data_IF_625384804049
#
_entry.id   IF_625384804049
#
_cell.length_a   1.000
_cell.length_b   1.000
_cell.length_c   1.000
_cell.angle_alpha   90.00
_cell.angle_beta   90.00
_cell.angle_gamma   90.00
#
_symmetry.space_group_name_H-M   'P 1'
#
loop_
_entity.id
_entity.type
_entity.pdbx_description
1 polymer ?
#
# COMPACT_ATOMS: atom_id res chain seq x y z
N UNK A 1 16.70 16.66 2.83
CA UNK A 1 17.46 15.95 3.84
C UNK A 1 19.48 15.68 3.85
N UNK A 2 20.11 15.26 4.58
CA UNK A 2 21.19 15.10 4.95
C UNK A 2 21.62 14.35 5.85
N UNK A 3 22.27 13.55 5.07
CA UNK A 3 22.87 11.96 5.82
C UNK A 3 24.55 12.64 5.34
N UNK A 4 25.24 12.34 6.88
CA UNK A 4 26.49 12.12 6.98
C UNK A 4 27.00 10.99 7.60
N UNK A 5 28.36 10.25 7.20
CA UNK A 5 28.86 9.32 7.44
C UNK A 5 30.53 9.81 7.49
N UNK A 6 30.78 9.37 9.08
CA UNK A 6 31.81 9.95 9.43
C UNK A 6 32.74 8.77 9.51
N UNK A 7 34.56 8.73 9.60
CA UNK A 7 35.12 7.36 9.64
C UNK A 7 36.07 8.03 10.01
N UNK A 8 36.73 7.43 11.63
CA UNK A 8 38.14 8.02 12.19
C UNK A 8 38.91 7.57 12.94
N UNK A 9 39.10 5.87 11.85
CA UNK A 9 40.74 5.10 11.94
C UNK A 9 41.42 5.53 11.19
N UNK A 10 42.77 5.73 11.30
CA UNK A 10 43.86 5.91 10.03
C UNK A 10 43.95 4.88 9.55
N UNK A 11 44.10 4.94 8.09
CA UNK A 11 43.73 6.50 7.05
C UNK A 11 42.18 6.93 7.14
N UNK A 12 41.70 7.88 7.63
CA UNK A 12 40.28 7.68 7.33
C UNK A 12 39.73 8.56 5.86
N UNK A 13 41.08 9.23 5.11
CA UNK A 13 40.33 9.14 3.65
C UNK A 13 40.09 7.60 2.81
N UNK A 14 40.07 6.40 3.49
CA UNK A 14 39.96 5.27 2.84
C UNK A 14 38.22 5.07 2.94
N UNK A 15 37.73 6.01 3.88
CA UNK A 15 36.05 6.12 3.25
C UNK A 15 35.93 6.63 2.06
N UNK A 16 36.57 7.55 1.39
CA UNK A 16 36.59 7.45 0.15
C UNK A 16 36.13 6.60 -1.30
N UNK A 17 37.23 5.28 -0.98
CA UNK A 17 37.24 3.94 -1.45
C UNK A 17 36.02 3.08 -1.23
N UNK A 18 35.38 2.98 -0.05
CA UNK A 18 34.84 2.51 0.76
C UNK A 18 33.57 2.73 -0.18
N UNK A 19 33.21 3.80 -0.10
CA UNK A 19 32.03 4.41 -0.55
C UNK A 19 32.59 4.33 -2.52
N UNK A 20 33.28 4.29 -2.73
CA UNK A 20 33.43 5.06 -4.19
C UNK A 20 33.23 5.79 -4.79
N UNK A 21 33.25 6.80 -3.72
CA UNK A 21 33.55 8.38 -4.19
C UNK A 21 34.39 8.83 -3.77
N UNK A 22 35.09 9.35 -4.79
CA UNK A 22 36.13 10.29 -4.93
C UNK A 22 36.48 11.32 -3.71
N UNK A 23 37.26 11.87 -2.34
CA UNK A 23 36.94 12.80 -1.73
C UNK A 23 37.27 14.29 -2.41
N UNK A 24 37.66 14.08 -3.28
CA UNK A 24 38.18 15.97 -3.99
C UNK A 24 37.06 16.03 -4.93
N UNK A 25 36.22 15.88 -5.38
CA UNK A 25 34.94 16.17 -6.10
C UNK A 25 33.76 16.53 -5.71
N UNK A 26 33.20 16.59 -5.56
CA UNK A 26 31.43 17.14 -5.64
C UNK A 26 30.99 15.54 -6.92
N UNK A 27 30.24 15.15 -6.34
CA UNK A 27 29.69 13.92 -7.02
C UNK A 27 28.07 14.05 -7.50
N UNK A 28 27.16 14.76 -8.53
CA UNK A 28 25.89 14.72 -8.58
C UNK A 28 25.53 13.55 -9.42
N UNK A 29 23.98 13.61 -9.19
CA UNK A 29 23.15 12.03 -9.37
C UNK A 29 22.18 12.69 -9.93
N UNK A 30 21.38 12.23 -10.94
CA UNK A 30 20.23 13.10 -11.68
C UNK A 30 19.15 11.67 -10.79
N UNK A 31 17.97 11.78 -10.32
CA UNK A 31 17.51 11.24 -9.44
C UNK A 31 15.41 11.61 -10.40
N UNK A 32 15.09 10.31 -9.70
CA UNK A 32 13.30 10.62 -10.10
C UNK A 32 12.77 11.86 -9.60
N UNK A 33 13.11 12.24 -8.00
CA UNK A 33 12.72 13.26 -7.52
C UNK A 33 13.26 14.31 -7.40
N UNK A 34 14.38 14.91 -8.40
CA UNK A 34 15.54 15.62 -8.51
C UNK A 34 17.27 15.62 -8.63
N UNK A 35 18.00 15.99 -7.37
CA UNK A 35 19.49 15.28 -7.66
C UNK A 35 19.94 14.79 -6.34
N UNK A 36 20.66 14.31 -6.56
CA UNK A 36 21.60 13.92 -4.93
C UNK A 36 23.12 14.37 -5.53
N UNK A 37 23.19 14.77 -4.13
CA UNK A 37 25.15 15.37 -4.41
C UNK A 37 25.65 14.52 -3.08
N UNK A 38 26.49 14.00 -3.64
CA UNK A 38 27.86 13.22 -2.74
C UNK A 38 29.14 14.45 -2.67
N UNK A 39 29.72 14.84 -1.27
CA UNK A 39 30.51 15.67 -1.39
C UNK A 39 31.46 15.73 0.39
N UNK A 40 32.74 15.70 0.25
CA UNK A 40 33.44 15.63 1.77
C UNK A 40 33.79 16.76 2.62
N UNK A 41 32.68 17.10 3.54
CA UNK A 41 32.84 18.20 4.49
C UNK A 41 34.25 18.33 5.06
N UNK A 42 35.02 17.19 5.59
CA UNK A 42 36.31 16.93 6.34
C UNK A 42 36.84 15.79 5.57
N UNK A 43 38.07 16.03 5.76
CA UNK A 43 38.89 15.41 4.97
C UNK A 43 39.78 15.08 5.37
N UNK A 44 40.57 14.38 6.66
CA UNK A 44 41.89 14.51 7.18
C UNK A 44 42.07 13.08 7.39
N UNK A 45 43.34 12.22 7.86
CA UNK A 45 43.82 11.28 7.94
C UNK A 45 43.23 10.75 9.17
N UNK A 46 43.16 11.69 10.23
CA UNK A 46 42.39 11.15 11.43
C UNK A 46 40.51 11.15 11.06
N UNK A 47 40.36 11.78 10.54
CA UNK A 47 38.45 12.27 10.21
C UNK A 47 38.53 12.17 8.91
N UNK A 48 37.56 11.62 8.22
CA UNK A 48 36.63 11.65 6.82
C UNK A 48 35.08 11.72 7.07
N UNK A 49 34.72 12.77 6.58
CA UNK A 49 33.19 12.87 6.54
C UNK A 49 32.56 13.01 5.12
N UNK A 50 31.89 11.88 5.01
CA UNK A 50 30.90 12.18 3.45
C UNK A 50 29.90 12.39 3.99
N UNK A 51 29.06 13.38 2.62
CA UNK A 51 27.85 14.42 3.12
C UNK A 51 27.07 13.69 1.45
N UNK A 52 25.90 12.81 1.89
CA UNK A 52 24.73 12.80 1.19
C UNK A 52 23.28 13.62 0.84
N UNK A 53 23.31 15.13 0.29
CA UNK A 53 22.38 15.85 0.44
C UNK A 53 21.25 15.39 -0.87
N UNK A 54 19.96 15.26 -0.32
CA UNK A 54 18.92 15.46 -1.32
C UNK A 54 18.34 16.52 -1.69
N UNK A 55 18.86 16.98 -2.71
CA UNK A 55 18.02 18.74 -3.51
C UNK A 55 17.07 17.70 -4.37
N UNK A 56 15.47 18.18 -3.94
CA UNK A 56 14.36 18.18 -4.33
C UNK A 56 13.75 18.71 -4.82
N UNK A 57 13.54 18.65 -6.04
CA UNK A 57 12.41 19.45 -6.81
C UNK A 57 11.07 19.37 -6.79
N UNK A 58 10.82 19.80 -5.69
CA UNK A 58 9.52 19.53 -5.32
C UNK A 58 8.15 20.58 -6.39
N UNK A 59 8.89 21.25 -7.65
CA UNK A 59 8.15 21.64 -8.67
C UNK A 59 7.87 20.55 -9.84
N UNK A 60 8.90 20.23 -10.16
CA UNK A 60 9.28 19.02 -10.79
C UNK A 60 8.64 17.58 -10.71
N UNK A 61 8.51 17.38 -9.66
CA UNK A 61 7.48 16.24 -9.27
C UNK A 61 6.07 16.18 -9.26
N UNK A 62 5.29 17.82 -9.31
CA UNK A 62 4.21 17.94 -9.68
C UNK A 62 3.84 18.13 -10.87
N UNK A 63 4.80 19.00 -11.61
CA UNK A 63 4.54 19.45 -13.30
C UNK A 63 4.93 18.98 -14.17
N UNK A 64 5.09 17.70 -15.09
CA UNK A 64 5.30 17.13 -15.75
C UNK A 64 5.94 15.66 -16.35
N UNK A 65 5.09 15.14 -15.60
CA UNK A 65 4.81 13.43 -16.06
C UNK A 65 3.80 13.02 -16.55
N UNK A 66 4.29 12.96 -18.01
CA UNK A 66 3.23 11.61 -18.80
C UNK A 66 4.61 10.67 -18.48
N UNK A 67 3.49 10.16 -17.82
CA UNK A 67 4.88 8.88 -17.32
C UNK A 67 3.49 7.55 -17.61
N UNK A 68 4.15 6.43 -17.87
CA UNK A 68 3.03 5.45 -18.15
C UNK A 68 2.55 4.77 -16.97
N UNK A 69 1.56 4.93 -16.34
CA UNK A 69 0.42 4.20 -15.98
C UNK A 69 0.92 3.97 -14.45
N UNK A 70 0.03 4.64 -13.30
CA UNK A 70 -0.08 4.42 -11.89
C UNK A 70 0.63 4.72 -10.79
N UNK A 71 2.04 4.94 -11.09
CA UNK A 71 2.76 5.20 -10.14
C UNK A 71 2.96 7.05 -10.29
N UNK A 72 2.94 7.70 -11.02
CA UNK A 72 3.54 8.92 -11.10
C UNK A 72 1.86 10.04 -10.36
N UNK A 73 0.67 9.03 -10.41
CA UNK A 73 -0.07 9.71 -10.19
C UNK A 73 -0.33 9.92 -8.26
N UNK A 74 0.08 9.16 -7.65
CA UNK A 74 0.38 8.77 -6.21
C UNK A 74 1.65 9.84 -5.92
N UNK A 75 2.19 10.31 -6.36
CA UNK A 75 3.50 11.18 -6.45
C UNK A 75 3.02 12.64 -6.27
N UNK A 76 1.70 12.92 -7.45
CA UNK A 76 1.22 14.44 -7.41
C UNK A 76 0.23 14.48 -6.15
N UNK A 77 -0.65 14.07 -6.36
CA UNK A 77 -1.46 14.19 -4.98
C UNK A 77 -0.57 14.10 -3.71
N UNK A 78 0.95 13.48 -3.11
CA UNK A 78 1.44 13.63 -2.10
C UNK A 78 2.29 15.01 -2.05
N UNK A 79 2.84 15.72 -3.37
CA UNK A 79 3.40 16.94 -3.16
C UNK A 79 2.72 17.73 -3.04
N UNK A 80 1.70 18.02 -3.16
CA UNK A 80 0.43 19.02 -2.57
C UNK A 80 0.24 18.60 -1.00
N UNK A 81 -0.05 17.95 -0.34
CA UNK A 81 -1.01 17.29 0.41
C UNK A 81 0.43 17.48 2.03
N UNK A 82 1.55 16.86 1.56
CA UNK A 82 2.63 16.41 2.79
C UNK A 82 3.94 17.01 1.92
N UNK A 83 4.80 18.34 3.02
CA UNK A 83 6.21 18.33 2.26
C UNK A 83 6.65 16.87 2.90
N UNK A 84 7.54 16.09 1.95
CA UNK A 84 8.32 15.28 2.14
C UNK A 84 8.27 14.12 2.76
N UNK A 85 8.24 12.83 1.66
CA UNK A 85 8.18 11.69 1.34
C UNK A 85 9.99 11.20 1.82
N UNK A 86 10.53 13.01 2.13
CA UNK A 86 12.01 12.45 2.41
C UNK A 86 12.77 11.52 2.23
N UNK A 87 11.96 10.69 3.41
CA UNK A 87 12.69 9.14 4.24
C UNK A 87 12.71 8.11 3.21
N UNK A 88 11.63 7.84 2.56
CA UNK A 88 11.48 6.99 1.05
C UNK A 88 12.82 7.82 -0.04
N UNK A 89 13.04 9.04 -0.16
CA UNK A 89 13.99 9.29 -1.25
C UNK A 89 15.33 9.48 -0.72
N UNK A 90 15.63 9.42 0.32
CA UNK A 90 16.94 8.94 1.32
C UNK A 90 17.03 7.74 1.06
N UNK A 91 16.29 6.41 1.05
CA UNK A 91 16.57 5.30 0.74
C UNK A 91 16.54 5.09 -0.86
N UNK A 92 16.49 5.81 -1.60
CA UNK A 92 16.25 5.60 -3.06
C UNK A 92 17.81 6.23 -3.81
N UNK A 93 18.26 7.10 -2.62
CA UNK A 93 19.48 8.37 -2.99
C UNK A 93 20.09 7.08 -2.54
N UNK A 94 20.84 6.60 -1.31
CA UNK A 94 21.23 5.58 -0.76
C UNK A 94 21.56 4.49 -1.67
N UNK A 95 20.31 3.70 -2.47
CA UNK A 95 20.86 2.47 -3.36
C UNK A 95 21.16 2.83 -4.77
N UNK A 96 21.14 4.43 -4.99
CA UNK A 96 21.44 4.51 -6.13
C UNK A 96 22.87 4.76 -6.15
N UNK A 97 23.05 5.95 -5.03
CA UNK A 97 24.46 6.18 -4.51
C UNK A 97 26.03 5.46 -4.35
N UNK A 98 24.98 4.30 -3.36
CA UNK A 98 26.38 3.98 -2.72
C UNK A 98 25.55 2.34 -2.87
N UNK A 99 25.31 1.70 -4.13
CA UNK A 99 24.80 0.51 -4.40
C UNK A 99 26.19 -0.30 -3.99
N UNK A 100 27.34 -0.33 -4.68
CA UNK A 100 27.93 -0.63 -4.55
C UNK A 100 28.71 -1.48 -3.09
N UNK A 101 28.66 -0.04 -2.43
CA UNK A 101 29.01 0.04 -0.79
C UNK A 101 28.06 -0.97 -0.05
N UNK A 102 27.07 -0.89 -0.22
CA UNK A 102 25.52 -1.72 0.81
C UNK A 102 26.14 -3.30 0.11
N UNK A 103 26.62 -3.69 -1.41
CA UNK A 103 27.14 -5.00 -1.09
C UNK A 103 28.11 -5.36 -0.80
N UNK A 104 28.94 -4.29 0.04
CA UNK A 104 30.24 -5.04 0.77
C UNK A 104 31.55 -5.30 -0.25
N UNK A 105 31.37 -4.55 -0.92
CA UNK A 105 32.53 -4.82 -2.35
C UNK A 105 33.49 -3.51 -2.29
N UNK A 106 34.62 -3.98 -2.31
CA UNK A 106 35.54 -2.33 -2.58
C UNK A 106 36.47 -3.18 -3.55
N UNK A 107 37.60 -2.52 -4.23
CA UNK A 107 38.29 -3.09 -5.18
C UNK A 107 39.35 -2.79 -4.58
N UNK A 108 39.95 -1.65 -4.17
CA UNK A 108 41.36 -1.33 -3.44
C UNK A 108 40.95 -1.50 -2.43
N UNK A 109 39.96 -1.61 -1.52
CA UNK A 109 39.86 -1.68 0.27
C UNK A 109 39.32 -3.11 0.85
N UNK A 110 38.97 -4.25 -0.13
CA UNK A 110 38.40 -5.40 0.38
C UNK A 110 38.09 -5.64 1.65
N UNK A 111 39.33 -5.73 2.52
CA UNK A 111 40.20 -6.09 3.65
C UNK A 111 38.85 -5.12 4.56
N UNK A 112 39.09 -3.68 4.38
CA UNK A 112 38.91 -3.04 4.86
C UNK A 112 37.18 -2.95 4.93
N UNK A 113 36.47 -3.33 4.06
CA UNK A 113 35.00 -3.46 4.00
C UNK A 113 34.23 -4.28 4.48
N UNK A 114 35.24 -5.97 4.72
CA UNK A 114 34.61 -6.79 5.03
C UNK A 114 34.52 -6.79 6.81
N UNK A 115 35.61 -5.70 7.05
CA UNK A 115 35.70 -5.48 8.63
C UNK A 115 34.75 -4.33 9.27
N UNK A 116 34.17 -4.57 10.82
CA UNK A 116 33.39 -3.76 10.73
C UNK A 116 34.39 -2.26 11.77
N UNK A 117 34.18 -1.04 11.60
CA UNK A 117 34.68 -0.40 11.48
C UNK A 117 33.87 0.83 12.43
N UNK A 118 34.65 1.82 13.27
CA UNK A 118 33.96 2.73 14.13
C UNK A 118 33.40 4.03 13.29
N UNK A 119 32.24 4.08 13.00
CA UNK A 119 31.17 4.67 12.25
C UNK A 119 30.53 5.55 12.85
N UNK A 120 30.07 6.92 12.52
CA UNK A 120 29.21 8.08 12.95
C UNK A 120 28.23 8.26 11.57
N UNK A 121 26.96 7.95 11.79
CA UNK A 121 26.26 8.43 10.74
C UNK A 121 25.16 9.52 11.03
N UNK A 122 25.17 10.51 10.67
CA UNK A 122 24.21 11.10 11.52
C UNK A 122 23.67 11.89 10.43
N UNK A 123 22.14 11.86 10.91
CA UNK A 123 20.85 12.10 9.89
C UNK A 123 20.01 13.58 10.61
N UNK A 124 19.92 14.37 9.36
CA UNK A 124 19.55 15.94 10.03
C UNK A 124 18.48 16.06 9.29
N UNK A 125 17.29 15.94 10.28
CA UNK A 125 16.16 15.95 10.27
C UNK A 125 14.98 14.32 9.60
N UNK A 126 14.78 13.80 10.28
CA UNK A 126 14.13 12.31 10.27
C UNK A 126 13.18 12.83 10.76
N UNK A 127 11.69 12.58 10.23
CA UNK A 127 10.71 12.20 10.82
C UNK A 127 10.65 11.14 11.35
N UNK A 128 10.34 10.53 12.85
CA UNK A 128 9.89 9.84 13.77
C UNK A 128 8.45 9.60 14.29
N UNK A 129 7.63 8.79 14.07
CA UNK A 129 6.50 8.15 14.88
C UNK A 129 6.74 7.07 15.63
N UNK A 130 7.04 7.75 16.81
CA UNK A 130 6.91 7.10 17.75
C UNK A 130 8.06 7.94 18.69
N UNK A 131 8.81 8.72 18.18
CA UNK A 131 9.92 9.24 19.23
C UNK A 131 11.06 9.05 19.37
N UNK A 132 11.40 9.12 20.04
CA UNK A 132 13.22 8.84 20.24
C UNK A 132 12.76 7.33 21.03
N UNK A 133 11.90 6.75 21.87
CA UNK A 133 12.03 5.21 22.19
C UNK A 133 12.21 4.04 21.07
N UNK A 134 11.32 4.70 20.12
CA UNK A 134 11.50 3.77 18.61
C UNK A 134 12.75 4.29 17.88
N UNK A 135 13.48 5.17 18.41
CA UNK A 135 14.65 5.29 17.69
C UNK A 135 15.68 4.00 18.08
N UNK A 136 15.46 3.97 19.25
CA UNK A 136 16.15 3.49 20.03
C UNK A 136 15.83 2.07 19.89
N UNK A 137 14.48 1.59 19.99
CA UNK A 137 14.28 0.03 19.90
C UNK A 137 14.70 -0.64 18.48
N UNK A 138 14.76 0.51 17.69
CA UNK A 138 15.54 0.07 16.04
C UNK A 138 16.63 -0.12 15.79
N UNK A 139 17.80 0.56 16.43
CA UNK A 139 18.85 0.76 16.62
C UNK A 139 19.70 0.32 17.56
N UNK A 140 19.53 0.54 18.53
CA UNK A 140 20.43 -0.22 19.56
C UNK A 140 20.59 -1.76 19.29
N UNK A 141 19.02 -2.36 19.13
CA UNK A 141 19.49 -4.10 19.00
C UNK A 141 20.84 -4.42 17.94
N UNK A 142 20.97 -3.59 16.80
CA UNK A 142 22.46 -3.40 15.77
C UNK A 142 23.42 -2.78 16.09
N UNK A 143 23.18 -2.47 17.63
CA UNK A 143 24.77 -2.24 18.30
C UNK A 143 25.12 -0.76 18.11
N UNK A 144 24.53 0.16 17.69
CA UNK A 144 24.72 1.34 17.77
C UNK A 144 24.34 2.52 19.33
N UNK A 145 25.05 3.57 19.45
CA UNK A 145 25.03 4.65 20.57
C UNK A 145 24.02 5.23 19.59
N UNK A 146 22.90 5.96 20.40
CA UNK A 146 22.15 6.77 19.72
C UNK A 146 22.35 8.33 20.40
N UNK A 147 22.37 9.58 19.42
CA UNK A 147 21.77 10.58 19.93
C UNK A 147 20.68 11.32 19.66
N UNK A 148 19.58 11.21 20.50
CA UNK A 148 18.68 12.09 19.29
C UNK A 148 18.29 13.29 19.80
N UNK A 149 17.95 14.81 19.01
CA UNK A 149 17.51 16.17 19.28
C UNK A 149 16.73 16.05 18.43
N UNK A 150 14.97 16.16 19.33
CA UNK A 150 14.03 16.86 19.06
C UNK A 150 14.17 18.41 18.60
N UNK A 151 13.27 18.56 17.99
CA UNK A 151 12.92 19.90 17.10
C UNK A 151 11.47 20.62 17.55
N UNK A 152 11.46 21.42 18.69
CA UNK A 152 9.86 21.92 19.00
C UNK A 152 9.46 22.41 17.46
N UNK A 153 7.80 22.79 17.59
CA UNK A 153 6.71 23.11 16.40
C UNK A 153 7.49 24.25 15.79
N UNK A 154 7.40 24.93 16.91
CA UNK A 154 7.91 26.42 16.57
C UNK A 154 8.32 27.06 17.93
N UNK A 155 10.01 27.70 17.81
CA UNK A 155 10.36 28.35 18.82
C UNK A 155 9.78 29.32 19.10
N UNK A 156 8.85 29.98 18.48
CA UNK A 156 7.91 31.19 19.24
C UNK A 156 6.87 31.03 19.58
N UNK A 157 6.32 29.71 19.82
CA UNK A 157 5.37 28.96 20.18
C UNK A 157 5.25 27.89 21.08
N UNK A 158 6.14 27.81 21.88
CA UNK A 158 6.48 26.84 22.93
C UNK A 158 5.15 25.62 23.28
N UNK A 159 4.00 26.25 23.50
CA UNK A 159 3.26 25.91 23.78
C UNK A 159 2.55 24.54 22.54
N UNK A 160 2.96 24.96 21.34
CA UNK A 160 2.55 23.91 20.44
C UNK A 160 3.47 22.77 20.20
N UNK A 161 4.20 22.63 21.48
CA UNK A 161 5.13 21.37 21.56
C UNK A 161 6.20 20.92 20.63
N UNK A 162 6.39 19.44 20.70
CA UNK A 162 7.28 19.06 20.19
C UNK A 162 7.14 18.81 18.61
N UNK A 163 7.99 18.66 17.51
CA UNK A 163 7.65 18.45 16.24
C UNK A 163 8.24 16.55 16.64
N UNK A 164 7.56 15.91 15.11
CA UNK A 164 8.05 14.57 15.14
C UNK A 164 9.24 14.31 14.32
N UNK A 165 9.70 15.96 14.47
CA UNK A 165 11.46 15.55 13.51
C UNK A 165 12.76 15.75 14.40
N UNK A 166 13.88 15.02 14.20
CA UNK A 166 14.99 14.88 15.04
C UNK A 166 15.58 14.64 13.87
N UNK A 167 16.81 15.26 15.11
CA UNK A 167 18.77 15.47 14.46
C UNK A 167 18.96 13.47 15.24
N UNK A 168 19.32 12.74 14.33
CA UNK A 168 20.04 11.55 15.20
C UNK A 168 21.24 11.14 14.46
N UNK A 169 22.09 11.26 15.75
CA UNK A 169 23.61 10.25 15.63
C UNK A 169 23.39 9.36 16.04
N UNK A 170 24.32 8.28 15.08
CA UNK A 170 24.21 6.91 15.46
C UNK A 170 25.72 6.50 15.19
N UNK A 171 26.35 6.25 16.80
CA UNK A 171 27.72 5.54 16.59
C UNK A 171 27.66 4.14 16.69
N UNK A 172 28.85 3.41 16.14
CA UNK A 172 28.48 2.07 16.43
C UNK A 172 30.25 1.18 15.39
N UNK A 173 30.56 0.12 15.78
CA UNK A 173 31.48 -0.34 15.43
C UNK A 173 30.97 -1.36 14.19
N UNK A 174 30.61 -1.01 13.34
CA UNK A 174 30.09 -2.25 12.17
C UNK A 174 30.85 -1.69 10.63
N UNK A 175 30.21 -3.26 10.12
CA UNK A 175 30.73 -2.68 7.90
C UNK A 175 29.64 -1.43 7.72
N UNK A 176 30.49 -0.64 6.80
CA UNK A 176 29.78 0.14 6.18
C UNK A 176 28.64 -0.55 5.47
N UNK A 177 28.65 -1.67 4.49
CA UNK A 177 27.67 -2.42 4.14
C UNK A 177 26.12 -2.48 4.84
N UNK A 178 26.35 -2.48 6.13
CA UNK A 178 25.49 -3.16 7.30
C UNK A 178 24.91 -1.76 7.57
N UNK A 179 25.78 -0.65 7.86
CA UNK A 179 25.17 0.67 8.27
C UNK A 179 24.49 0.90 7.04
N UNK A 180 24.94 0.85 5.61
CA UNK A 180 24.38 1.20 4.33
C UNK A 180 22.41 1.00 4.43
N UNK A 181 22.46 -0.47 4.75
CA UNK A 181 21.28 -1.61 4.75
C UNK A 181 20.54 -1.09 5.44
N UNK A 182 21.16 -0.83 6.94
CA UNK A 182 20.16 -0.38 7.76
C UNK A 182 19.65 1.11 8.08
N UNK A 183 19.91 1.59 7.39
CA UNK A 183 19.62 2.92 7.14
C UNK A 183 18.46 3.20 6.06
N UNK A 184 19.00 2.16 4.93
CA UNK A 184 17.64 1.97 4.18
C UNK A 184 16.70 1.74 4.40
N UNK A 185 16.62 0.30 5.06
CA UNK A 185 15.26 0.05 5.61
C UNK A 185 14.92 0.73 6.94
N UNK A 186 15.59 1.43 7.95
CA UNK A 186 14.89 1.73 8.69
C UNK A 186 14.69 3.23 8.91
N UNK A 187 14.82 3.90 7.64
CA UNK A 187 14.26 5.44 8.00
C UNK A 187 13.02 5.35 7.51
N UNK A 188 12.94 4.96 6.37
CA UNK A 188 11.38 4.62 6.37
C UNK A 188 10.39 3.93 7.21
N UNK A 189 10.95 3.18 7.75
CA UNK A 189 9.78 2.70 9.20
C UNK A 189 9.76 4.08 10.03
N UNK A 190 10.73 4.76 10.42
CA UNK A 190 10.85 6.14 11.19
C UNK A 190 9.43 6.77 10.70
N UNK A 191 9.28 6.72 9.56
CA UNK A 191 8.28 8.19 9.56
C UNK A 191 6.96 7.24 9.56
N UNK A 192 6.99 5.76 8.77
CA UNK A 192 5.38 5.00 8.89
C UNK A 192 4.32 6.35 8.18
N UNK A 193 5.36 6.27 6.51
CA UNK A 193 4.21 7.35 6.01
C UNK A 193 4.74 6.91 4.46
N UNK A 194 5.60 5.70 3.75
CA UNK A 194 5.21 6.24 2.37
C UNK A 194 3.75 5.67 1.48
N UNK A 195 4.32 6.49 0.73
CA UNK A 195 3.04 6.96 -0.15
C UNK A 195 3.32 6.46 -1.67
N UNK A 196 4.01 5.74 -1.81
CA UNK A 196 3.76 5.27 -3.29
C UNK A 196 3.33 3.21 -2.77
N UNK A 197 3.12 2.19 -4.39
CA UNK A 197 3.08 1.63 -4.18
C UNK A 197 3.80 0.48 -3.53
N UNK A 198 3.14 -0.66 -2.69
CA UNK A 198 4.22 -1.13 -1.90
C UNK A 198 3.28 -2.57 -2.66
N UNK A 199 4.09 -3.05 -3.75
CA UNK A 199 3.88 -4.92 -3.91
C UNK A 199 4.67 -5.94 -3.42
N UNK A 200 4.96 -7.12 -4.27
CA UNK A 200 5.78 -8.54 -4.32
C UNK A 200 7.84 -7.43 -3.82
N UNK A 201 7.89 -6.91 -5.14
CA UNK A 201 9.00 -6.17 -5.13
C UNK A 201 9.72 -5.51 -3.98
N UNK A 202 8.75 -5.31 -3.16
CA UNK A 202 9.36 -4.45 -1.51
C UNK A 202 9.51 -5.63 -0.55
N UNK A 203 8.85 -6.66 -1.15
CA UNK A 203 8.83 -7.91 -0.16
C UNK A 203 10.70 -8.14 -0.37
N UNK A 204 10.84 -8.49 -1.54
CA UNK A 204 12.28 -8.79 -2.43
C UNK A 204 13.40 -7.81 -1.82
N UNK A 205 13.27 -6.70 -1.77
CA UNK A 205 13.94 -5.65 -1.19
C UNK A 205 14.17 -5.62 -0.03
N UNK A 206 13.02 -5.46 1.22
CA UNK A 206 13.24 -6.12 2.58
C UNK A 206 14.14 -7.10 2.88
N UNK A 207 13.93 -8.44 2.22
CA UNK A 207 14.65 -9.69 2.67
C UNK A 207 15.89 -9.65 2.39
N UNK A 208 16.36 -8.81 1.09
CA UNK A 208 17.49 -8.77 0.36
C UNK A 208 18.38 -7.83 1.92
N UNK A 209 18.07 -6.58 1.48
CA UNK A 209 18.33 -5.35 2.64
C UNK A 209 18.69 -5.57 4.15
N UNK A 210 17.62 -6.72 4.58
CA UNK A 210 16.99 -7.49 5.85
C UNK A 210 18.36 -8.39 6.21
N UNK A 211 19.06 -8.88 4.99
CA UNK A 211 19.37 -10.12 5.29
C UNK A 211 20.64 -10.76 6.15
N UNK A 212 20.95 -11.29 6.52
CA UNK A 212 21.75 -11.16 8.34
C UNK A 212 21.57 -10.89 9.83
N UNK A 213 19.89 -9.44 9.74
CA UNK A 213 19.85 -9.01 10.52
C UNK A 213 18.36 -8.75 11.35
N UNK A 214 17.73 -8.89 10.19
CA UNK A 214 16.31 -8.48 10.38
C UNK A 214 15.46 -10.06 10.67
N UNK A 215 16.13 -11.05 10.63
CA UNK A 215 15.56 -12.44 11.67
C UNK A 215 15.21 -12.19 12.53
N UNK A 216 16.59 -11.77 13.02
CA UNK A 216 16.87 -11.80 14.69
C UNK A 216 16.47 -10.63 15.53
N UNK A 217 16.23 -8.97 14.96
CA UNK A 217 15.75 -8.35 14.92
C UNK A 217 14.49 -8.27 16.06
N UNK A 218 14.72 -7.62 17.53
CA UNK A 218 13.45 -7.85 18.23
C UNK A 218 12.13 -7.21 17.98
N UNK A 219 12.01 -6.27 16.82
CA UNK A 219 11.19 -5.69 16.29
C UNK A 219 10.86 -5.55 14.66
N UNK A 220 11.38 -6.82 14.71
CA UNK A 220 11.39 -7.27 13.12
C UNK A 220 9.82 -7.18 12.41
N UNK A 221 8.79 -7.63 13.07
CA UNK A 221 7.12 -7.65 13.01
C UNK A 221 6.80 -6.37 13.16
N UNK A 222 7.24 -5.55 13.62
CA UNK A 222 7.19 -3.70 13.44
C UNK A 222 8.15 -3.17 12.25
N UNK A 223 8.98 -3.59 11.96
CA UNK A 223 9.50 -3.31 10.93
C UNK A 223 9.29 -3.70 9.60
N UNK A 224 8.48 -4.98 9.65
CA UNK A 224 8.01 -5.69 8.52
C UNK A 224 6.95 -4.75 8.38
N UNK A 225 5.94 -4.51 9.30
CA UNK A 225 4.81 -4.36 8.67
C UNK A 225 4.83 -2.38 8.45
N UNK A 226 5.66 -1.71 9.44
CA UNK A 226 6.09 -0.51 8.16
C UNK A 226 6.59 -0.03 7.50
N UNK A 227 7.70 -1.27 7.12
CA UNK A 227 8.02 -1.02 5.56
C UNK A 227 7.20 -1.20 4.70
N UNK A 228 6.23 -2.43 4.81
CA UNK A 228 5.25 -3.02 3.25
C UNK A 228 3.74 -1.88 3.66
N UNK A 229 4.29 -1.02 4.68
CA UNK A 229 2.76 0.11 4.59
C UNK A 229 1.15 -0.82 5.16
N UNK A 230 1.91 -1.78 6.19
CA UNK A 230 1.08 -2.67 7.18
C UNK A 230 -0.35 -3.35 6.06
N UNK A 231 0.53 -3.64 5.08
CA UNK A 231 0.33 -4.77 4.20
C UNK A 231 -0.08 -6.16 4.76
N UNK A 232 -0.86 -6.26 5.49
CA UNK A 232 -0.87 -7.63 6.09
C UNK A 232 -0.53 -9.18 5.23
N UNK A 233 -0.77 -9.19 4.05
CA UNK A 233 -0.28 -10.11 3.10
C UNK A 233 1.08 -10.30 2.87
N UNK A 234 1.73 -9.40 2.49
CA UNK A 234 3.46 -8.46 2.29
C UNK A 234 4.10 -9.36 3.62
N UNK A 235 3.47 -8.30 4.80
CA UNK A 235 4.13 -8.31 5.60
C UNK A 235 4.27 -9.70 6.75
N UNK A 236 3.14 -10.94 5.97
CA UNK A 236 2.92 -12.36 7.02
C UNK A 236 4.03 -12.98 5.72
N UNK A 237 3.99 -12.98 4.25
CA UNK A 237 5.29 -13.11 3.93
C UNK A 237 6.33 -12.88 3.77
N UNK A 238 6.79 -11.86 4.20
CA UNK A 238 8.10 -11.50 4.66
C UNK A 238 8.46 -11.94 5.76
N UNK A 239 7.71 -11.89 6.44
CA UNK A 239 7.69 -12.44 8.21
C UNK A 239 7.94 -14.23 8.19
N UNK A 240 7.69 -15.04 7.36
CA UNK A 240 7.25 -16.58 7.09
C UNK A 240 8.65 -16.68 6.29
N UNK A 241 8.96 -15.99 5.77
CA UNK A 241 10.43 -16.28 5.00
C UNK A 241 11.44 -16.06 5.71
N UNK A 242 11.10 -14.64 6.73
CA UNK A 242 12.75 -14.31 7.38
C UNK A 242 12.80 -15.51 8.24
N UNK A 243 11.91 -16.70 9.35
CA UNK A 243 11.60 -17.11 9.87
C UNK A 243 11.97 -18.49 9.40
N UNK A 244 11.60 -18.76 8.17
CA UNK A 244 12.20 -20.45 7.78
C UNK A 244 10.66 -20.82 7.85
N UNK A 245 9.80 -20.84 8.05
CA UNK A 245 8.29 -21.23 8.27
C UNK A 245 7.56 -21.50 6.72
N UNK A 246 7.48 -22.25 6.38
CA UNK A 246 6.87 -22.79 5.07
C UNK A 246 5.37 -22.59 5.48
N UNK A 247 4.91 -21.43 5.71
CA UNK A 247 2.96 -20.85 5.34
C UNK A 247 3.07 -20.77 4.23
N UNK A 248 1.69 -21.24 3.77
CA UNK A 248 1.18 -20.95 2.44
C UNK A 248 1.25 -19.86 1.83
N UNK A 249 1.65 -19.47 0.36
CA UNK A 249 1.59 -18.03 -0.10
C UNK A 249 0.31 -17.30 0.32
N UNK A 250 0.65 -16.29 0.76
CA UNK A 250 -0.50 -15.26 0.99
C UNK A 250 -1.69 -15.51 0.11
N UNK A 251 -1.62 -15.55 -1.09
CA UNK A 251 -2.21 -15.97 -2.27
C UNK A 251 -3.23 -17.19 -1.80
N UNK A 252 -2.23 -18.21 -1.40
CA UNK A 252 -3.40 -19.15 -1.06
C UNK A 252 -3.99 -19.25 0.21
N UNK A 253 -3.42 -18.54 1.21
CA UNK A 253 -4.25 -17.85 2.30
C UNK A 253 -5.66 -17.19 1.70
N UNK A 254 -5.79 -16.33 0.89
CA UNK A 254 -6.35 -15.21 0.12
C UNK A 254 -7.67 -16.56 -0.21
N UNK A 255 -7.21 -17.12 -1.26
CA UNK A 255 -7.71 -18.57 -1.77
C UNK A 255 -8.76 -19.49 -1.11
N UNK A 256 -7.92 -19.64 0.61
CA UNK A 256 -8.42 -20.28 1.26
C UNK A 256 -9.51 -19.91 1.89
N UNK A 257 -9.18 -18.07 2.45
CA UNK A 257 -10.44 -17.73 3.07
C UNK A 257 -11.84 -17.53 2.31
N UNK A 258 -11.53 -17.18 0.75
CA UNK A 258 -12.44 -17.57 -0.01
C UNK A 258 -13.20 -18.20 -0.58
N UNK A 259 -12.34 -19.84 -0.15
CA UNK A 259 -12.88 -21.62 -0.39
C UNK A 259 -13.71 -21.47 0.86
N UNK A 260 -13.26 -21.33 1.89
CA UNK A 260 -14.08 -21.39 3.47
C UNK A 260 -15.27 -20.56 2.88
N UNK A 261 -15.18 -19.21 2.68
CA UNK A 261 -16.95 -18.51 2.40
C UNK A 261 -17.42 -19.27 1.30
N UNK A 262 -16.81 -19.66 0.19
CA UNK A 262 -17.61 -20.31 -0.95
C UNK A 262 -17.97 -21.55 -0.29
N UNK A 263 -17.70 -22.35 0.36
CA UNK A 263 -17.94 -23.33 0.87
C UNK A 263 -18.89 -23.64 1.99
N UNK A 264 -19.17 -22.50 2.26
CA UNK A 264 -20.29 -21.75 3.77
C UNK A 264 -21.29 -21.46 2.77
N UNK A 265 -21.36 -21.05 1.93
CA UNK A 265 -22.93 -20.37 1.11
C UNK A 265 -22.91 -21.75 0.16
N UNK A 266 -22.10 -22.54 -0.23
CA UNK A 266 -22.02 -23.67 -1.66
C UNK A 266 -23.63 -24.10 -1.26
N UNK A 267 -23.97 -24.70 -0.30
CA UNK A 267 -24.97 -25.46 0.04
C UNK A 267 -26.63 -24.83 -0.19
N UNK A 268 -26.38 -23.78 -0.14
CA UNK A 268 -27.57 -22.88 -0.79
C UNK A 268 -27.48 -21.60 -1.94
N UNK A 269 -26.25 -22.67 -3.11
CA UNK A 269 -26.21 -21.53 -4.22
C UNK A 269 -26.21 -20.17 -4.15
N UNK A 270 -25.47 -19.54 -2.85
CA UNK A 270 -26.00 -18.12 -2.71
C UNK A 270 -25.36 -17.34 -3.70
N UNK A 271 -23.83 -17.58 -3.97
CA UNK A 271 -23.29 -16.63 -5.36
C UNK A 271 -23.33 -16.73 -6.72
N UNK A 272 -24.37 -17.86 -6.48
CA UNK A 272 -25.35 -17.67 -8.35
C UNK A 272 -26.66 -16.54 -8.07
N UNK A 273 -26.90 -16.70 -7.13
CA UNK A 273 -28.56 -16.23 -6.86
C UNK A 273 -28.21 -14.85 -6.57
N UNK A 274 -26.93 -14.57 -6.04
CA UNK A 274 -26.18 -13.25 -6.04
C UNK A 274 -25.90 -12.53 -6.93
N UNK A 275 -25.71 -13.46 -8.40
CA UNK A 275 -25.23 -12.63 -9.62
C UNK A 275 -26.30 -12.79 -10.11
N UNK A 276 -27.26 -13.79 -10.25
CA UNK A 276 -28.71 -13.73 -10.80
C UNK A 276 -29.55 -12.07 -10.90
N UNK A 277 -29.20 -11.94 -9.65
CA UNK A 277 -30.13 -10.99 -8.64
C UNK A 277 -29.02 -9.37 -9.10
N UNK A 278 -28.21 -9.56 -9.30
CA UNK A 278 -27.50 -7.72 -9.89
C UNK A 278 -27.86 -8.06 -10.98
N UNK A 279 -27.64 -9.04 -12.37
CA UNK A 279 -27.94 -9.00 -12.89
C UNK A 279 -29.13 -8.88 -13.79
N UNK A 280 -30.44 -9.11 -13.36
CA UNK A 280 -31.83 -8.95 -12.93
C UNK A 280 -31.93 -7.31 -13.19
N UNK A 281 -31.25 -6.22 -11.38
CA UNK A 281 -31.21 -5.17 -11.47
C UNK A 281 -30.71 -4.17 -11.93
N UNK A 282 -29.37 -4.93 -13.21
CA UNK A 282 -28.98 -4.10 -14.05
C UNK A 282 -30.00 -4.17 -15.20
N UNK A 283 -30.17 -5.36 -15.55
CA UNK A 283 -31.03 -5.42 -16.95
C UNK A 283 -32.59 -4.14 -16.96
N UNK A 284 -32.99 -4.27 -15.50
CA UNK A 284 -34.30 -3.43 -14.75
C UNK A 284 -33.80 -2.12 -15.18
N UNK A 285 -32.41 -1.80 -14.59
CA UNK A 285 -32.07 -0.15 -15.14
C UNK A 285 -32.23 0.16 -16.48
N UNK A 286 -31.87 -1.07 -17.50
CA UNK A 286 -32.26 -0.44 -19.04
C UNK A 286 -30.38 0.09 -19.24
N UNK A 287 -29.19 -0.37 -18.14
CA UNK A 287 -28.20 0.47 -18.22
C UNK A 287 -27.41 -0.54 -19.76
N UNK A 288 -26.70 0.48 -20.46
CA UNK A 288 -25.98 0.01 -21.25
C UNK A 288 -24.03 0.10 -21.05
N UNK A 289 -24.06 0.49 -20.06
CA UNK A 289 -22.54 1.36 -19.79
C UNK A 289 -22.67 1.13 -18.20
N UNK A 290 -21.62 -0.39 -17.60
CA UNK A 290 -21.49 -0.59 -16.69
C UNK A 290 -20.09 -0.45 -15.89
N UNK A 291 -20.25 -0.12 -14.44
CA UNK A 291 -19.07 -0.32 -14.21
C UNK A 291 -19.36 -0.97 -12.71
N UNK A 292 -17.96 -2.68 -13.12
CA UNK A 292 -18.08 -3.57 -11.72
C UNK A 292 -16.97 -2.92 -10.80
N UNK A 293 -17.47 -2.46 -9.83
CA UNK A 293 -16.10 -2.20 -9.26
C UNK A 293 -15.79 -2.88 -7.22
N UNK A 294 -15.06 -3.67 -7.49
CA UNK A 294 -13.97 -4.48 -6.96
C UNK A 294 -14.58 -6.08 -7.31
N UNK A 295 -14.07 -5.81 -8.90
CA UNK A 295 -14.95 -6.79 -9.95
C UNK A 295 -13.97 -8.35 -9.24
N UNK A 296 -13.11 -8.52 -8.72
CA UNK A 296 -12.14 -9.80 -8.38
C UNK A 296 -11.70 -10.43 -9.45
N UNK A 297 -11.82 -11.61 -9.43
CA UNK A 297 -11.64 -12.16 -10.35
C UNK A 297 -12.40 -12.59 -11.88
N UNK A 298 -13.26 -11.33 -11.75
CA UNK A 298 -14.71 -10.96 -13.02
C UNK A 298 -15.42 -11.99 -13.42
N UNK A 299 -15.83 -12.36 -11.79
CA UNK A 299 -17.37 -13.65 -12.07
C UNK A 299 -18.90 -12.67 -12.76
N UNK A 300 -18.79 -11.92 -12.44
CA UNK A 300 -19.53 -10.67 -12.97
C UNK A 300 -19.59 -9.91 -13.92
N UNK A 301 -18.15 -9.69 -14.39
CA UNK A 301 -17.90 -8.95 -16.21
C UNK A 301 -18.03 -10.63 -16.88
N UNK A 302 -17.72 -11.83 -16.53
CA UNK A 302 -17.97 -12.60 -17.40
C UNK A 302 -19.62 -12.49 -18.06
N UNK A 303 -20.28 -12.65 -16.77
CA UNK A 303 -22.09 -12.59 -17.37
C UNK A 303 -22.84 -11.71 -18.61
N UNK A 304 -21.79 -10.42 -17.87
CA UNK A 304 -21.99 -9.01 -18.59
C UNK A 304 -21.65 -9.40 -19.92
N UNK A 305 -20.34 -9.66 -20.13
CA UNK A 305 -19.85 -9.71 -21.72
C UNK A 305 -20.26 -10.65 -22.21
N UNK A 306 -20.94 -11.46 -21.86
CA UNK A 306 -22.28 -12.53 -22.49
C UNK A 306 -23.51 -12.02 -23.13
N UNK A 307 -23.99 -10.87 -22.25
CA UNK A 307 -25.12 -10.13 -22.84
C UNK A 307 -24.77 -8.78 -23.52
N UNK A 308 -25.27 -9.11 -24.63
CA UNK A 308 -25.24 -7.97 -25.14
C UNK A 308 -25.81 -6.49 -25.28
N UNK A 309 -26.80 -6.87 -24.05
CA UNK A 309 -26.84 -5.19 -23.83
C UNK A 309 -26.26 -4.46 -23.27
N UNK A 310 -25.01 -4.94 -22.78
CA UNK A 310 -23.79 -4.14 -22.37
C UNK A 310 -23.18 -3.79 -23.06
N UNK A 311 -23.02 -2.35 -23.72
CA UNK A 311 -22.05 -1.77 -24.72
C UNK A 311 -20.45 -2.04 -24.53
N UNK A 312 -20.56 -1.09 -22.97
CA UNK A 312 -19.45 -0.91 -22.51
C UNK A 312 -19.88 -1.92 -20.99
N UNK A 313 -17.99 -2.01 -20.68
CA UNK A 313 -17.94 -2.77 -19.53
C UNK A 313 -16.48 -2.46 -19.20
N UNK A 314 -16.86 -1.84 -17.70
CA UNK A 314 -15.56 -1.49 -16.74
C UNK A 314 -15.19 -2.55 -15.95
N UNK A 315 -14.06 -3.22 -15.47
CA UNK A 315 -14.17 -3.56 -14.03
C UNK A 315 -12.77 -2.96 -13.26
N UNK A 316 -12.98 -2.62 -12.01
CA UNK A 316 -12.06 -1.82 -11.17
C UNK A 316 -11.73 -2.62 -10.42
N UNK A 317 -10.61 -3.25 -9.75
CA UNK A 317 -10.21 -3.53 -8.86
C UNK A 317 -9.31 -3.50 -8.15
N UNK A 318 -8.58 -3.05 -7.00
CA UNK A 318 -7.60 -2.82 -6.07
C UNK A 318 -6.08 -3.85 -5.88
N UNK A 319 -6.83 -5.05 -6.13
CA UNK A 319 -5.63 -6.51 -6.37
C UNK A 319 -5.23 -6.43 -7.69
N UNK A 320 -3.96 -6.08 -8.39
CA UNK A 320 -3.66 -6.63 -9.82
C UNK A 320 -3.49 -7.71 -10.03
N UNK A 321 -3.47 -8.89 -9.21
CA UNK A 321 -3.66 -9.85 -9.01
C UNK A 321 -4.76 -11.11 -9.82
N UNK A 322 -5.73 -10.29 -8.83
CA UNK A 322 -7.48 -10.46 -9.35
C UNK A 322 -7.95 -10.02 -10.62
N UNK A 323 -7.07 -8.76 -11.14
CA UNK A 323 -7.07 -8.53 -12.59
C UNK A 323 -6.56 -9.47 -13.65
N UNK A 324 -5.60 -9.75 -13.53
CA UNK A 324 -4.48 -10.47 -13.61
C UNK A 324 -5.26 -12.43 -14.56
N UNK A 325 -6.09 -12.61 -13.21
CA UNK A 325 -6.94 -13.98 -12.98
C UNK A 325 -8.18 -13.72 -13.74
N UNK A 326 -8.63 -12.25 -13.72
CA UNK A 326 -9.98 -11.90 -14.35
C UNK A 326 -9.68 -11.94 -15.99
N UNK A 327 -8.67 -10.96 -15.88
CA UNK A 327 -8.19 -11.04 -17.67
C UNK A 327 -8.08 -12.58 -18.29
N UNK A 328 -7.30 -13.20 -17.59
CA UNK A 328 -7.14 -14.83 -17.90
C UNK A 328 -8.73 -15.94 -18.10
N UNK A 329 -9.41 -15.62 -17.38
CA UNK A 329 -10.64 -16.52 -17.12
C UNK A 329 -11.42 -15.77 -18.05
N UNK A 330 -11.13 -14.45 -18.22
CA UNK A 330 -12.22 -14.13 -19.46
C UNK A 330 -11.66 -14.17 -20.74
N UNK A 331 -10.47 -14.41 -20.83
CA UNK A 331 -9.61 -15.23 -21.94
C UNK A 331 -9.30 -13.21 -22.88
N UNK A 332 -9.49 -12.38 -22.21
CA UNK A 332 -9.51 -11.14 -23.30
C UNK A 332 -8.23 -10.73 -24.33
N UNK A 333 -7.45 -12.01 -24.32
CA UNK A 333 -6.37 -11.40 -25.33
C UNK A 333 -6.48 -12.29 -26.49
N UNK A 334 -7.73 -13.09 -26.85
CA UNK A 334 -8.22 -14.19 -27.63
C UNK A 334 -9.86 -14.15 -27.69
N UNK A 335 -9.81 -12.82 -27.38
CA UNK A 335 -11.93 -12.74 -27.87
C UNK A 335 -11.55 -11.40 -28.88
N UNK A 336 -12.74 -11.64 -30.01
CA UNK A 336 -13.22 -11.24 -30.83
C UNK A 336 -13.28 -9.67 -30.53
N UNK A 337 -12.31 -8.66 -32.06
CA UNK A 337 -12.27 -7.71 -31.15
C UNK A 337 -13.41 -6.43 -30.89
N UNK A 338 -14.34 -6.75 -31.95
CA UNK A 338 -16.10 -6.42 -31.04
C UNK A 338 -15.84 -6.70 -29.59
N UNK A 339 -15.88 -7.81 -28.65
CA UNK A 339 -16.17 -7.75 -27.69
C UNK A 339 -15.09 -7.63 -26.76
N UNK A 340 -13.78 -7.23 -27.13
CA UNK A 340 -12.78 -6.53 -26.87
C UNK A 340 -12.54 -5.52 -26.22
N UNK A 341 -13.38 -4.68 -27.31
CA UNK A 341 -13.91 -3.50 -27.47
C UNK A 341 -14.88 -2.57 -26.43
N UNK A 342 -15.22 -3.81 -25.85
CA UNK A 342 -16.58 -3.92 -24.58
C UNK A 342 -16.31 -3.47 -23.58
N UNK A 343 -15.16 -4.45 -22.80
CA UNK A 343 -14.45 -5.03 -21.97
C UNK A 343 -13.07 -3.80 -21.31
N UNK A 344 -13.43 -3.11 -20.22
CA UNK A 344 -11.90 -2.65 -20.01
C UNK A 344 -11.41 -3.50 -18.82
N UNK A 345 -10.42 -3.85 -18.49
CA UNK A 345 -10.33 -3.64 -16.88
C UNK A 345 -8.74 -2.39 -16.28
N UNK A 346 -8.98 -2.28 -14.90
CA UNK A 346 -8.18 -0.99 -14.64
C UNK A 346 -8.32 -1.44 -13.29
N UNK A 347 -6.99 -1.29 -12.56
CA UNK A 347 -6.21 -0.97 -11.20
C UNK A 347 -7.10 0.09 -10.86
N UNK A 348 -7.17 -0.04 -9.58
CA UNK A 348 -7.82 1.10 -9.27
C UNK A 348 -8.44 0.74 -7.43
N UNK A 349 -8.64 2.09 -6.61
CA UNK A 349 -9.19 2.04 -4.91
C UNK A 349 -10.52 2.97 -5.44
N UNK A 350 -11.31 2.09 -4.44
CA UNK A 350 -12.65 3.20 -4.42
C UNK A 350 -12.97 3.96 -3.31
N UNK A 351 -11.32 4.56 -2.72
CA UNK A 351 -11.43 5.97 -1.74
C UNK A 351 -10.73 6.75 -2.47
N UNK A 352 -10.37 6.45 -3.82
CA UNK A 352 -9.57 8.07 -4.49
C UNK A 352 -10.84 8.44 -5.51
N UNK A 353 -10.87 9.61 -6.17
CA UNK A 353 -11.82 10.16 -7.10
C UNK A 353 -10.72 9.18 -8.32
N UNK A 354 -11.39 8.75 -9.53
CA UNK A 354 -10.97 8.42 -10.77
C UNK A 354 -11.97 9.14 -11.79
N UNK A 355 -11.20 10.12 -12.96
CA UNK A 355 -12.15 10.11 -13.87
C UNK A 355 -12.38 9.46 -15.20
N UNK A 356 -11.93 8.20 -14.89
CA UNK A 356 -12.45 6.82 -15.60
C UNK A 356 -13.65 6.07 -15.73
N UNK A 357 -14.26 6.58 -13.96
CA UNK A 357 -15.63 5.89 -13.36
C UNK A 357 -16.95 6.88 -13.83
N UNK A 358 -15.95 8.43 -14.92
CA UNK A 358 -17.28 9.08 -14.89
C UNK A 358 -18.12 8.69 -16.04
N UNK A 359 -19.44 8.56 -16.32
CA UNK A 359 -20.05 8.49 -17.48
C UNK A 359 -21.11 7.61 -17.54
N UNK A 360 -20.73 6.64 -16.64
CA UNK A 360 -21.54 4.95 -16.54
C UNK A 360 -23.15 5.26 -16.13
N UNK A 361 -24.13 4.36 -17.11
CA UNK A 361 -25.13 4.62 -16.60
C UNK A 361 -25.26 3.22 -15.47
N UNK A 362 -24.80 2.45 -14.70
CA UNK A 362 -24.62 1.51 -13.82
C UNK A 362 -23.65 1.29 -13.13
N UNK A 363 -23.77 1.13 -11.94
CA UNK A 363 -22.16 0.36 -10.96
C UNK A 363 -23.36 -0.10 -10.10
N UNK A 364 -22.30 -1.67 -10.15
CA UNK A 364 -22.06 -2.73 -9.62
C UNK A 364 -21.19 -2.60 -8.25
N UNK A 365 -21.37 -2.92 -7.16
CA UNK A 365 -20.57 -3.56 -6.03
C UNK A 365 -20.53 -4.45 -5.01
N UNK A 366 -20.52 -5.55 -5.18
CA UNK A 366 -21.04 -6.57 -5.07
C UNK A 366 -19.95 -7.56 -3.86
N UNK A 367 -20.42 -7.78 -2.59
CA UNK A 367 -19.56 -7.93 -1.64
C UNK A 367 -18.37 -7.37 -1.19
N UNK A 368 -18.16 -5.65 -1.43
CA UNK A 368 -16.99 -5.50 -1.06
C UNK A 368 -17.00 -4.54 -0.39
N UNK A 369 -18.20 -3.53 0.53
CA UNK A 369 -18.12 -2.50 1.05
C UNK A 369 -17.86 -3.26 2.46
N UNK A 370 -18.06 -4.51 3.01
CA UNK A 370 -17.86 -4.89 4.21
C UNK A 370 -15.87 -5.19 4.38
N UNK A 371 -15.62 -5.30 3.33
CA UNK A 371 -13.82 -5.54 3.23
C UNK A 371 -12.93 -4.02 3.51
N UNK A 372 -14.54 -2.79 3.66
CA UNK A 372 -13.65 -1.41 3.58
C UNK A 372 -13.81 -0.68 5.44
N UNK A 373 -12.35 -0.59 5.34
CA UNK A 373 -12.38 0.03 7.12
C UNK A 373 -13.72 1.49 6.91
N UNK A 374 -14.09 1.32 7.99
CA UNK A 374 -15.37 1.97 8.16
C UNK A 374 -14.95 3.64 8.28
N UNK A 375 -13.97 4.08 8.60
CA UNK A 375 -13.84 4.99 8.43
C UNK A 375 -13.50 6.26 6.99
N UNK A 376 -13.08 4.85 6.26
CA UNK A 376 -13.30 4.71 4.45
C UNK A 376 -14.39 4.56 3.98
N UNK A 377 -15.95 4.49 4.42
CA UNK A 377 -16.38 4.45 3.65
C UNK A 377 -17.09 6.00 3.26
N UNK A 378 -17.16 6.93 4.17
CA UNK A 378 -17.20 8.53 3.36
C UNK A 378 -16.79 9.01 2.35
N UNK A 379 -15.51 8.21 2.01
CA UNK A 379 -14.55 8.30 0.88
C UNK A 379 -15.00 7.71 -0.34
N UNK A 380 -15.37 6.25 -0.05
CA UNK A 380 -16.04 5.26 -1.18
C UNK A 380 -17.63 5.89 -1.34
N UNK A 381 -18.20 6.21 -0.46
CA UNK A 381 -19.37 7.23 -0.65
C UNK A 381 -19.13 8.33 -1.99
N UNK A 382 -18.40 8.99 -1.58
CA UNK A 382 -18.11 10.37 -2.56
C UNK A 382 -17.37 9.88 -3.72
N UNK A 383 -16.74 8.71 -3.93
CA UNK A 383 -16.07 8.31 -5.19
C UNK A 383 -17.25 7.97 -6.46
N UNK A 384 -18.12 6.63 -5.66
CA UNK A 384 -19.28 6.34 -6.10
C UNK A 384 -20.63 7.12 -6.55
N UNK A 385 -20.80 8.10 -5.56
CA UNK A 385 -22.54 8.53 -5.89
C UNK A 385 -22.48 10.26 -5.91
N UNK A 386 -20.59 10.42 -5.69
CA UNK A 386 -20.44 12.31 -5.87
C UNK A 386 -19.87 12.19 -7.25
N UNK A 387 -18.58 11.34 -7.54
CA UNK A 387 -18.28 11.80 -8.76
C UNK A 387 -18.36 10.88 -9.68
N UNK A 388 -18.33 9.35 -9.56
CA UNK A 388 -18.36 8.85 -10.73
C UNK A 388 -20.16 8.97 -10.91
N UNK A 389 -21.03 9.25 -10.24
CA UNK A 389 -22.64 9.13 -10.10
C UNK A 389 -23.19 8.66 -11.23
N UNK A 390 -23.20 7.35 -11.48
CA UNK A 390 -24.22 6.85 -12.12
C UNK A 390 -25.79 6.71 -12.06
N UNK A 391 -26.48 6.61 -12.69
CA UNK A 391 -28.06 6.68 -13.18
C UNK A 391 -28.39 5.47 -12.37
N UNK A 392 -27.81 4.41 -11.94
CA UNK A 392 -28.26 3.44 -11.19
C UNK A 392 -27.09 2.57 -10.31
N UNK A 393 -27.16 2.36 -9.02
CA UNK A 393 -26.15 1.72 -8.31
C UNK A 393 -26.52 0.44 -7.74
N UNK A 394 -25.85 -0.86 -7.83
CA UNK A 394 -26.51 -1.73 -7.23
C UNK A 394 -25.40 -2.49 -6.27
N UNK A 395 -25.77 -2.47 -4.78
CA UNK A 395 -24.54 -2.99 -3.58
C UNK A 395 -25.35 -3.92 -3.06
N UNK A 396 -24.48 -5.25 -3.08
CA UNK A 396 -24.42 -6.05 -2.12
C UNK A 396 -23.73 -6.36 -0.92
N UNK A 397 -24.24 -7.07 0.01
CA UNK A 397 -23.24 -7.12 1.24
C UNK A 397 -23.73 -8.29 2.33
N UNK A 398 -23.01 -9.13 2.96
CA UNK A 398 -23.65 -10.34 3.74
C UNK A 398 -24.70 -9.48 4.91
N UNK A 399 -25.76 -10.25 5.34
CA UNK A 399 -26.58 -10.16 6.51
C UNK A 399 -25.82 -10.86 7.60
N UNK A 400 -25.52 -10.01 8.76
CA UNK A 400 -24.97 -10.85 9.93
C UNK A 400 -25.88 -11.53 11.02
N UNK A 401 -27.37 -11.19 10.31
CA UNK A 401 -28.20 -12.03 11.02
C UNK A 401 -28.87 -13.51 10.55
N UNK A 402 -28.66 -13.69 9.32
CA UNK A 402 -28.47 -14.61 8.55
C UNK A 402 -27.65 -15.74 9.02
N UNK A 403 -26.20 -15.25 9.86
CA UNK A 403 -24.92 -16.32 10.26
C UNK A 403 -25.50 -17.08 10.92
N UNK A 404 -26.42 -17.31 11.76
CA UNK A 404 -26.85 -18.74 12.77
C UNK A 404 -27.36 -19.42 11.92
N UNK A 405 -27.44 -19.25 10.58
CA UNK A 405 -28.42 -20.21 9.78
C UNK A 405 -27.73 -21.09 9.17
N UNK A 406 -26.16 -21.13 9.19
CA UNK A 406 -24.80 -21.40 8.81
C UNK A 406 -24.48 -22.81 9.52
N UNK A 407 -24.55 -23.97 9.32
CA UNK A 407 -24.22 -24.44 10.44
C UNK A 407 -22.68 -24.77 10.50
N UNK A 408 -22.13 -24.29 9.41
CA UNK A 408 -20.28 -24.44 9.51
C UNK A 408 -19.84 -23.24 10.14
N UNK A 409 -20.44 -22.50 10.96
CA UNK A 409 -20.33 -20.74 10.84
C UNK A 409 -20.31 -20.82 12.52
N UNK A 410 -18.98 -20.61 13.23
CA UNK A 410 -19.42 -20.71 14.77
C UNK A 410 -19.67 -19.42 15.19
N UNK A 411 -20.91 -19.61 16.24
CA UNK A 411 -21.82 -18.44 16.38
C UNK A 411 -20.99 -17.03 16.52
N UNK A 412 -21.50 -16.06 16.58
CA UNK A 412 -20.45 -14.21 16.38
C UNK A 412 -19.12 -14.24 15.79
N UNK A 413 -19.35 -14.95 14.31
CA UNK A 413 -18.12 -14.54 13.46
C UNK A 413 -18.45 -14.59 12.60
N UNK A 414 -18.10 -13.92 11.62
CA UNK A 414 -17.75 -13.43 9.83
C UNK A 414 -17.94 -14.20 8.87
N UNK A 415 -18.32 -14.20 8.00
CA UNK A 415 -18.17 -15.12 6.71
C UNK A 415 -17.12 -15.40 6.76
N UNK A 416 -16.55 -14.26 6.54
CA UNK A 416 -15.33 -14.08 5.76
C UNK A 416 -14.31 -13.24 7.10
N UNK A 417 -12.71 -13.87 6.93
CA UNK A 417 -11.88 -13.26 8.01
C UNK A 417 -11.36 -12.23 8.39
N UNK A 418 -11.84 -11.23 6.70
CA UNK A 418 -11.15 -9.99 6.32
C UNK A 418 -12.21 -9.32 6.03
N UNK A 419 -13.50 -9.53 6.32
CA UNK A 419 -14.85 -8.50 6.72
C UNK A 419 -14.63 -7.76 7.93
N UNK A 420 -14.58 -6.44 7.52
CA UNK A 420 -14.60 -5.46 8.61
C UNK A 420 -15.40 -4.98 9.33
N UNK A 421 -16.64 -5.44 9.25
CA UNK A 421 -17.93 -5.37 9.60
C UNK A 421 -19.45 -6.08 8.61
N UNK A 422 -20.07 -7.11 9.36
CA UNK A 422 -21.09 -7.36 8.59
C UNK A 422 -22.54 -6.83 9.22
N UNK A 423 -23.29 -6.33 8.68
CA UNK A 423 -24.19 -5.31 9.18
C UNK A 423 -25.87 -6.03 8.75
N UNK A 424 -26.95 -5.95 10.31
CA UNK A 424 -27.46 -6.41 10.24
C UNK A 424 -28.73 -5.39 8.68
N UNK A 425 -29.64 -5.74 9.14
CA UNK A 425 -30.58 -5.38 7.66
C UNK A 425 -31.04 -3.83 8.33
N UNK A 426 -30.78 -3.59 9.35
CA UNK A 426 -31.51 -2.36 9.67
C UNK A 426 -30.47 -1.24 9.56
N UNK A 427 -29.18 -1.72 9.89
CA UNK A 427 -27.46 -1.15 9.73
C UNK A 427 -27.55 -0.98 8.29
N UNK A 428 -27.78 -1.98 7.93
CA UNK A 428 -27.64 -1.35 5.89
C UNK A 428 -28.42 -0.70 5.60
N UNK A 429 -29.89 -0.84 5.46
CA UNK A 429 -31.05 -0.15 5.33
C UNK A 429 -31.38 1.51 5.89
N UNK A 430 -30.03 1.81 7.33
CA UNK A 430 -29.77 3.04 7.45
C UNK A 430 -29.13 3.78 6.82
N UNK A 431 -27.62 2.81 6.36
CA UNK A 431 -26.39 3.66 6.06
C UNK A 431 -26.78 4.00 4.21
N UNK A 432 -27.79 2.81 3.83
CA UNK A 432 -28.04 3.45 2.56
C UNK A 432 -28.95 4.23 2.41
N UNK A 433 -29.95 4.58 2.94
CA UNK A 433 -31.12 5.48 2.98
C UNK A 433 -30.18 6.90 3.49
N UNK A 434 -29.43 7.32 3.96
CA UNK A 434 -28.44 8.32 4.53
C UNK A 434 -27.42 8.41 3.33
N UNK A 435 -26.64 7.51 2.65
CA UNK A 435 -26.51 8.09 1.40
C UNK A 435 -27.17 8.33 0.28
N UNK A 436 -28.07 7.97 0.54
CA UNK A 436 -29.42 8.16 -1.01
C UNK A 436 -30.06 9.48 -0.49
N UNK A 437 -30.04 10.05 0.47
CA UNK A 437 -30.52 11.46 0.91
C UNK A 437 -29.75 12.22 0.69
N UNK A 438 -28.15 12.14 1.10
CA UNK A 438 -26.90 13.02 0.43
C UNK A 438 -26.73 13.38 -0.61
N UNK A 439 -26.58 12.30 -1.71
CA UNK A 439 -26.26 12.39 -2.74
C UNK A 439 -26.92 12.69 -4.25
N UNK A 440 -28.72 12.66 -3.79
CA UNK A 440 -30.07 12.83 -4.44
C UNK A 440 -30.49 11.55 -5.32
N UNK A 441 -30.44 10.14 -4.31
CA UNK A 441 -30.11 8.95 -5.02
C UNK A 441 -31.85 8.17 -3.88
N UNK A 442 -32.67 7.63 -4.49
CA UNK A 442 -33.76 6.84 -3.84
C UNK A 442 -32.97 5.57 -3.88
N UNK A 443 -33.55 4.77 -2.97
CA UNK A 443 -32.86 3.14 -2.48
C UNK A 443 -34.13 2.10 -2.49
N UNK A 444 -34.11 1.71 -2.74
CA UNK A 444 -34.78 0.36 -2.79
C UNK A 444 -34.34 -1.03 -2.28
N UNK A 445 -34.49 -1.59 -1.59
CA UNK A 445 -34.16 -2.81 -1.35
C UNK A 445 -34.52 -4.51 -1.47
N UNK A 446 -33.91 -5.24 -1.68
CA UNK A 446 -34.66 -6.38 -2.14
C UNK A 446 -33.43 -8.08 -1.47
N UNK A 447 -33.83 -8.79 -0.82
CA UNK A 447 -33.29 -9.96 -0.08
C UNK A 447 -32.73 -10.65 -1.54
N UNK A 448 -31.28 -11.51 -1.13
CA UNK A 448 -31.13 -12.47 -2.08
C UNK A 448 -30.23 -13.63 -1.09
N UNK A 449 -30.80 -14.80 -1.53
CA UNK A 449 -30.98 -16.15 -1.40
C UNK A 449 -32.18 -16.72 -0.76
N UNK A 450 -32.12 -17.77 -0.47
CA UNK A 450 -33.11 -17.96 0.80
C UNK A 450 -33.97 -17.49 1.94
N UNK A 451 -35.31 -17.01 2.12
CA UNK A 451 -35.79 -16.09 3.13
C UNK A 451 -35.69 -16.87 4.10
N UNK A 452 -35.74 -16.00 5.81
CA UNK A 452 -36.01 -16.54 6.87
C UNK A 452 -36.96 -15.74 7.38
N UNK A 453 -38.63 -16.15 8.22
CA UNK A 453 -39.21 -15.47 8.42
C UNK A 453 -38.45 -14.41 9.44
N UNK A 454 -37.61 -14.92 10.41
CA UNK A 454 -36.61 -14.32 11.45
C UNK A 454 -34.94 -13.52 11.49
N UNK A 455 -34.70 -14.21 10.15
CA UNK A 455 -33.15 -13.22 10.42
C UNK A 455 -33.30 -12.93 8.78
N UNK A 456 -34.58 -12.57 7.47
CA UNK A 456 -34.45 -12.69 6.77
C UNK A 456 -33.31 -13.47 5.71
N UNK A 457 -33.14 -12.80 4.67
CA UNK A 457 -32.06 -13.32 3.83
C UNK A 457 -30.68 -13.11 3.82
N UNK A 458 -30.06 -14.34 3.16
CA UNK A 458 -28.17 -14.07 3.37
C UNK A 458 -27.48 -12.93 3.00
N UNK A 459 -27.81 -12.42 2.10
CA UNK A 459 -27.33 -11.46 1.26
C UNK A 459 -28.85 -10.34 1.13
N UNK A 460 -28.10 -9.14 1.68
CA UNK A 460 -28.81 -7.85 1.23
C UNK A 460 -28.62 -6.99 -0.11
N UNK A 461 -29.48 -6.50 -0.84
CA UNK A 461 -29.55 -5.49 -2.21
C UNK A 461 -29.87 -4.61 -1.77
N UNK A 462 -29.20 -3.23 -1.99
CA UNK A 462 -29.16 -1.84 -2.32
C UNK A 462 -29.56 -1.20 -3.81
N UNK A 463 -30.34 -0.88 -4.27
CA UNK A 463 -30.24 -0.47 -5.83
C UNK A 463 -30.67 1.08 -4.97
N UNK A 464 -29.85 1.66 -5.49
CA UNK A 464 -30.05 3.15 -5.63
C UNK A 464 -30.17 3.86 -6.90
N UNK A 465 -31.44 4.64 -6.73
CA UNK A 465 -31.66 5.82 -8.87
C UNK A 465 -31.62 7.16 -8.49
N UNK A 466 -30.70 7.11 -8.84
CA UNK A 466 -30.54 8.43 -9.51
C UNK A 466 -31.84 9.48 -9.33
N UNK A 467 -32.19 10.59 -8.54
CA UNK A 467 -33.04 11.87 -8.56
C UNK A 467 -32.82 12.53 -9.97
#
# INVERSE_FOLDING_TARGET
MLLTISYTRKPATDLGYLLHKSPFRIHSFEQAFGKTHVFYPETTPERCTAALLLDIDAIGLVRNRRGPSGEAYALEQYVNDRPYAASSFLSVAIARTFGTAMTGRSKERQELADTPLPLEARLVVVPCRGGEPLLRSLFEPLGYEITAKGHPLDTKFPEWGESRYFTVTLSGTVRLSDLLTHLYVLVPVLDDDKHYWVGDAEVEKLLRHGEGWLRDHPERELITNRYLKHQKRLAREALSRLIGEEEPAADEVAETHAREEEAIEKPISLAEQRMAAVMAALRASGAKRVLDLGCGEGRLLRELLKDKAFAEILGMDVSHRALEIASRKLRLEDLPTMQKERIRLIHGSLTYRDKRLAGYDAATVVEVIEHQDPPRLAAFERVLFEFARPQSVVVTTPNVEYNVRFESLPAGKMRHKDHRFEWTRAEFQFWANAVAARFGYSARFLPVGPEDPIVGSPTQMGIFTRQ
#
